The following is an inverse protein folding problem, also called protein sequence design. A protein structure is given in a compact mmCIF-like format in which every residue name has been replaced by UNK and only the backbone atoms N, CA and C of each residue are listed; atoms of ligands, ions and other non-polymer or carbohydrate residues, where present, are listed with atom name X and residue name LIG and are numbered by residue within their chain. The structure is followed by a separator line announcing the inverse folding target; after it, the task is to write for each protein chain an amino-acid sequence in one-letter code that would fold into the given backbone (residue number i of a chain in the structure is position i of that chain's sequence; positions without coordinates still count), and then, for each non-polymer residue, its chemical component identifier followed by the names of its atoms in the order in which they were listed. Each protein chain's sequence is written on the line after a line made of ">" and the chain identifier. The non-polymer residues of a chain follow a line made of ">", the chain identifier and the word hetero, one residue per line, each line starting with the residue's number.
data_IF_517430330546
#
_entry.id   IF_517430330546
#
_cell.length_a   1.000
_cell.length_b   1.000
_cell.length_c   1.000
_cell.angle_alpha   90.00
_cell.angle_beta   90.00
_cell.angle_gamma   90.00
#
_symmetry.space_group_name_H-M   'P 1'
#
loop_
_entity.id
_entity.type
_entity.pdbx_description
1 polymer ?
#
# COMPACT_ATOMS: atom_id res chain seq x y z
N UNK A 1 -28.53 0.82 -22.00
CA UNK A 1 -28.15 1.87 -20.51
C UNK A 1 -26.59 2.11 -21.07
N UNK A 2 -26.14 3.47 -21.64
CA UNK A 2 -24.89 3.35 -21.70
C UNK A 2 -23.38 3.12 -20.65
N UNK A 3 -23.00 1.63 -20.51
CA UNK A 3 -22.12 1.69 -19.60
C UNK A 3 -20.90 2.31 -20.45
N UNK A 4 -21.07 3.86 -20.54
CA UNK A 4 -19.78 5.00 -20.53
C UNK A 4 -18.38 4.20 -19.96
N UNK A 5 -17.47 4.03 -20.39
CA UNK A 5 -16.15 3.69 -19.86
C UNK A 5 -15.88 4.91 -19.07
N UNK A 6 -15.92 4.38 -17.69
CA UNK A 6 -15.78 5.35 -16.36
C UNK A 6 -13.97 5.34 -16.60
N UNK A 7 -13.85 6.71 -17.25
CA UNK A 7 -12.39 6.44 -17.09
C UNK A 7 -12.20 6.58 -15.32
N UNK A 8 -10.15 5.82 -15.50
CA UNK A 8 -9.89 5.14 -13.60
C UNK A 8 -9.84 7.21 -13.65
N UNK A 9 -9.95 6.89 -12.37
CA UNK A 9 -10.09 8.42 -11.63
C UNK A 9 -8.51 9.18 -11.85
N UNK A 10 -7.16 7.73 -11.93
CA UNK A 10 -5.97 8.31 -11.84
C UNK A 10 -5.74 8.84 -13.37
N UNK A 11 -6.44 8.63 -14.04
CA UNK A 11 -6.27 9.04 -15.79
C UNK A 11 -6.10 10.26 -15.73
N UNK A 12 -6.78 10.92 -14.81
CA UNK A 12 -7.30 12.52 -15.00
C UNK A 12 -6.09 13.01 -13.86
N UNK A 13 -4.90 12.51 -13.10
CA UNK A 13 -3.91 13.13 -12.77
C UNK A 13 -2.64 13.61 -12.86
N UNK A 14 -2.62 14.79 -12.95
CA UNK A 14 -0.86 15.40 -13.57
C UNK A 14 -0.16 15.00 -12.30
N UNK A 15 1.08 14.60 -12.42
CA UNK A 15 2.36 14.52 -11.77
C UNK A 15 2.79 15.62 -12.26
N UNK A 16 3.48 16.68 -11.64
CA UNK A 16 4.46 17.87 -12.20
C UNK A 16 5.47 17.70 -11.02
N UNK A 17 6.09 17.67 -11.86
CA UNK A 17 8.08 17.89 -11.49
C UNK A 17 8.67 19.08 -11.59
N UNK A 18 8.78 20.20 -10.97
CA UNK A 18 9.40 21.38 -11.22
C UNK A 18 10.46 21.52 -11.02
N UNK A 19 11.42 22.18 -11.95
CA UNK A 19 12.69 22.19 -11.67
C UNK A 19 13.51 21.19 -11.28
N UNK A 20 13.38 19.50 -11.55
CA UNK A 20 14.00 18.60 -11.44
C UNK A 20 15.67 18.87 -12.05
N UNK A 21 16.76 18.23 -10.78
CA UNK A 21 18.09 18.81 -10.57
C UNK A 21 18.80 17.77 -11.90
N UNK A 22 18.64 16.50 -10.93
CA UNK A 22 18.93 14.92 -11.52
C UNK A 22 17.36 13.93 -12.47
N UNK A 23 18.24 13.97 -13.41
CA UNK A 23 17.19 12.91 -14.67
C UNK A 23 16.80 11.61 -13.99
N UNK A 24 17.68 10.90 -12.85
CA UNK A 24 17.25 9.89 -12.33
C UNK A 24 16.20 10.03 -11.05
N UNK A 25 16.03 11.39 -10.68
CA UNK A 25 14.93 11.52 -10.12
C UNK A 25 13.36 11.45 -11.25
N UNK A 26 13.62 11.78 -12.11
CA UNK A 26 12.45 11.64 -13.07
C UNK A 26 11.92 10.55 -13.83
N UNK A 27 13.21 9.51 -13.69
CA UNK A 27 12.97 8.27 -14.11
C UNK A 27 13.00 7.35 -13.01
N UNK A 28 13.21 7.79 -11.38
CA UNK A 28 12.50 7.30 -10.35
C UNK A 28 11.41 7.20 -10.39
N UNK A 29 10.89 8.58 -10.30
CA UNK A 29 9.44 9.29 -10.55
C UNK A 29 8.41 8.17 -11.43
N UNK A 30 8.75 8.16 -12.91
CA UNK A 30 8.04 7.50 -13.95
C UNK A 30 8.04 5.89 -13.38
N UNK A 31 8.69 5.13 -12.61
CA UNK A 31 8.72 4.38 -12.29
C UNK A 31 7.62 4.30 -11.35
N UNK A 32 7.64 5.22 -10.40
CA UNK A 32 6.93 5.11 -8.91
C UNK A 32 5.56 5.42 -9.70
N UNK A 33 4.89 6.46 -10.38
CA UNK A 33 3.93 6.38 -11.31
C UNK A 33 3.39 5.47 -11.89
N UNK A 34 4.13 4.57 -12.54
CA UNK A 34 3.46 3.10 -13.29
C UNK A 34 2.85 2.18 -12.49
N UNK A 35 3.84 1.99 -11.39
CA UNK A 35 3.36 1.06 -10.48
C UNK A 35 2.52 1.45 -9.68
N UNK A 36 1.72 2.74 -10.12
CA UNK A 36 0.36 2.96 -8.81
C UNK A 36 -0.37 2.85 -10.06
N UNK A 37 -0.17 3.18 -11.77
CA UNK A 37 -1.34 3.32 -12.71
C UNK A 37 -1.34 5.01 -12.82
N UNK A 38 -0.41 5.54 -12.44
CA UNK A 38 -0.55 7.08 -13.15
C UNK A 38 0.43 7.11 -14.31
N UNK A 39 0.40 7.87 -15.61
CA UNK A 39 0.77 7.95 -16.51
C UNK A 39 1.18 9.12 -17.10
N UNK A 40 0.31 10.49 -16.18
CA UNK A 40 0.81 11.77 -17.06
C UNK A 40 1.67 12.33 -16.18
N UNK A 41 2.81 12.75 -17.07
CA UNK A 41 3.88 12.97 -16.08
C UNK A 41 4.11 14.57 -16.61
N UNK A 42 4.71 15.68 -15.95
CA UNK A 42 4.71 17.25 -16.59
C UNK A 42 5.91 17.58 -15.86
N UNK A 43 7.04 18.26 -16.74
CA UNK A 43 8.31 18.54 -16.24
C UNK A 43 8.31 19.96 -16.35
N UNK A 44 8.34 20.89 -15.73
CA UNK A 44 8.49 22.47 -15.60
C UNK A 44 10.09 22.31 -15.49
N UNK A 45 10.54 23.10 -16.42
CA UNK A 45 11.56 23.29 -16.53
C UNK A 45 13.28 22.18 -16.19
N UNK A 46 13.21 20.85 -16.91
CA UNK A 46 13.71 20.00 -16.21
C UNK A 46 15.03 20.31 -16.55
N UNK A 47 16.38 20.54 -15.26
CA UNK A 47 17.52 20.72 -16.43
C UNK A 47 18.26 19.64 -16.71
N UNK A 48 17.67 18.05 -17.29
CA UNK A 48 18.52 17.45 -17.95
C UNK A 48 16.93 16.64 -18.40
N UNK A 49 16.52 16.60 -19.56
CA UNK A 49 15.46 15.96 -19.89
C UNK A 49 15.30 15.93 -21.48
N UNK A 50 15.36 15.06 -22.73
CA UNK A 50 15.31 13.73 -22.04
C UNK A 50 16.49 12.87 -21.80
N UNK A 51 17.23 12.07 -21.28
CA UNK A 51 18.71 11.41 -20.77
C UNK A 51 18.21 9.82 -20.42
N UNK A 52 19.62 8.91 -20.81
CA UNK A 52 19.56 7.86 -20.40
C UNK A 52 19.33 7.34 -19.39
N UNK A 53 19.85 8.34 -18.09
CA UNK A 53 20.00 8.25 -16.68
C UNK A 53 18.54 8.17 -16.24
N UNK A 54 17.80 9.02 -16.77
CA UNK A 54 16.00 9.11 -16.89
C UNK A 54 15.81 7.23 -17.19
N UNK A 55 15.96 7.36 -18.27
CA UNK A 55 15.63 5.69 -19.02
C UNK A 55 15.85 4.77 -18.38
N UNK A 56 17.01 4.45 -17.84
CA UNK A 56 17.96 3.48 -17.44
C UNK A 56 17.07 3.86 -15.72
N UNK A 57 16.70 4.36 -14.94
CA UNK A 57 16.10 4.80 -13.64
C UNK A 57 14.36 4.02 -14.11
N UNK A 58 13.67 4.82 -15.23
CA UNK A 58 12.30 4.35 -15.23
C UNK A 58 12.32 2.64 -15.11
N UNK A 59 13.06 1.70 -15.75
CA UNK A 59 13.22 0.20 -15.69
C UNK A 59 11.63 -0.05 -16.15
N UNK A 60 11.34 0.03 -16.93
CA UNK A 60 9.88 -0.50 -17.89
C UNK A 60 8.53 0.31 -17.74
N UNK A 61 9.41 1.95 -17.52
CA UNK A 61 8.26 3.06 -17.30
C UNK A 61 8.90 3.84 -18.53
N UNK A 62 9.23 4.06 -19.65
CA UNK A 62 9.91 4.66 -20.07
C UNK A 62 8.71 5.21 -20.73
N UNK A 63 7.76 4.50 -21.01
CA UNK A 63 6.42 5.34 -22.04
C UNK A 63 5.99 6.36 -21.04
N UNK A 64 5.76 6.20 -19.97
CA UNK A 64 5.51 7.68 -19.16
C UNK A 64 6.49 8.81 -19.42
N UNK A 65 8.02 8.49 -19.46
CA UNK A 65 8.84 9.27 -20.15
C UNK A 65 8.76 9.67 -21.37
N UNK A 66 8.23 8.93 -22.23
CA UNK A 66 7.70 9.62 -24.06
C UNK A 66 6.78 9.84 -23.65
N UNK A 67 5.94 9.91 -23.11
CA UNK A 67 4.33 10.71 -23.09
C UNK A 67 4.66 11.74 -22.09
N UNK A 68 5.61 12.04 -21.32
CA UNK A 68 6.19 13.56 -20.51
C UNK A 68 5.68 14.65 -21.38
N UNK A 69 5.01 15.59 -20.92
CA UNK A 69 4.90 16.96 -21.12
C UNK A 69 6.07 18.25 -20.51
N UNK A 70 6.65 18.77 -20.97
CA UNK A 70 7.62 19.35 -20.71
C UNK A 70 7.40 20.82 -21.29
N UNK A 71 7.37 21.75 -20.28
CA UNK A 71 6.70 23.22 -19.93
C UNK A 71 8.02 24.34 -19.50
N UNK A 72 7.55 25.32 -19.94
CA UNK A 72 8.88 26.53 -19.60
C UNK A 72 8.78 27.14 -17.77
N UNK A 73 6.92 26.84 -17.44
CA UNK A 73 6.65 27.45 -16.62
C UNK A 73 5.32 26.56 -15.58
N UNK A 74 5.30 26.70 -14.64
CA UNK A 74 4.08 25.73 -13.93
C UNK A 74 2.58 26.11 -14.27
N UNK A 75 2.24 27.33 -14.50
CA UNK A 75 0.85 27.69 -14.69
C UNK A 75 0.80 27.08 -16.13
N UNK A 76 1.55 26.99 -17.04
CA UNK A 76 1.07 26.27 -17.94
C UNK A 76 1.00 24.60 -17.87
N UNK A 77 1.63 24.46 -16.80
CA UNK A 77 1.49 22.83 -16.75
C UNK A 77 0.28 22.12 -16.29
N UNK A 78 -0.53 23.58 -15.55
CA UNK A 78 -1.00 23.54 -14.52
C UNK A 78 -2.63 24.34 -15.21
N UNK A 79 -2.61 24.15 -16.50
CA UNK A 79 -3.82 24.81 -17.16
C UNK A 79 -4.91 23.47 -17.61
N UNK A 80 -6.26 23.94 -16.89
CA UNK A 80 -7.21 22.98 -17.09
C UNK A 80 -7.40 21.98 -15.45
N UNK A 81 -6.44 22.14 -14.66
CA UNK A 81 -6.66 21.55 -13.51
C UNK A 81 -7.83 22.24 -12.72
N UNK A 82 -8.16 21.45 -11.89
CA UNK A 82 -9.27 22.12 -11.17
C UNK A 82 -9.06 21.74 -9.64
N UNK A 83 -8.05 21.46 -8.94
CA UNK A 83 -7.65 20.87 -8.13
C UNK A 83 -5.84 21.41 -8.22
N UNK A 84 -4.81 21.75 -7.26
CA UNK A 84 -3.83 21.65 -7.55
C UNK A 84 -3.03 21.35 -6.10
N UNK A 85 -2.11 20.41 -5.71
CA UNK A 85 -1.48 20.14 -4.27
C UNK A 85 -0.44 20.31 -4.87
N UNK A 86 0.32 21.11 -3.23
CA UNK A 86 1.61 21.25 -3.78
C UNK A 86 2.50 20.74 -2.49
N UNK A 87 3.78 19.40 -3.20
CA UNK A 87 4.36 18.87 -1.77
C UNK A 87 5.16 19.44 -1.15
N UNK A 88 4.93 19.57 0.10
CA UNK A 88 6.35 20.57 0.90
C UNK A 88 5.97 19.39 1.97
N UNK A 89 7.82 19.97 2.72
CA UNK A 89 7.97 19.70 4.08
C UNK A 89 7.95 20.72 5.22
N UNK A 90 7.85 22.11 4.40
CA UNK A 90 8.12 23.28 5.35
C UNK A 90 6.66 23.75 5.60
N UNK A 91 6.79 24.04 7.03
CA UNK A 91 5.30 24.58 7.91
C UNK A 91 5.03 25.88 7.67
N UNK A 92 6.17 26.70 7.54
CA UNK A 92 6.75 28.15 7.81
C UNK A 92 6.14 28.92 6.67
N UNK A 93 6.04 28.47 5.41
CA UNK A 93 5.66 29.11 4.46
C UNK A 93 4.33 29.05 3.95
N UNK A 94 3.74 28.26 4.43
CA UNK A 94 1.99 28.08 3.92
C UNK A 94 1.14 29.34 4.48
N UNK A 95 0.38 29.99 3.71
CA UNK A 95 -0.97 30.71 4.37
C UNK A 95 -2.04 30.09 4.89
N UNK A 96 -2.16 28.43 3.90
CA UNK A 96 -3.19 27.71 4.23
C UNK A 96 -2.64 26.58 5.12
N UNK A 97 -3.68 25.73 5.85
CA UNK A 97 -3.31 24.68 6.82
C UNK A 97 -3.07 23.49 5.78
N UNK A 98 -2.12 22.77 5.83
CA UNK A 98 -1.29 21.30 5.19
C UNK A 98 -2.70 20.67 5.60
N UNK A 99 -2.57 19.44 4.46
CA UNK A 99 -3.55 18.06 4.55
C UNK A 99 -2.38 17.59 4.62
N UNK A 100 -2.41 16.00 5.13
CA UNK A 100 -1.81 14.90 5.40
C UNK A 100 -1.97 14.39 3.66
N UNK A 101 -0.23 13.88 3.11
CA UNK A 101 -0.64 13.24 1.99
C UNK A 101 -1.58 11.84 1.84
N UNK A 102 -2.60 11.31 2.83
CA UNK A 102 -3.53 10.19 3.03
C UNK A 102 -5.07 11.20 2.45
N UNK A 103 -4.82 12.38 3.23
CA UNK A 103 -6.21 12.90 3.50
C UNK A 103 -6.43 13.73 1.68
N UNK A 104 -5.30 14.44 1.41
CA UNK A 104 -5.42 15.23 0.18
C UNK A 104 -5.05 14.14 -0.87
N UNK A 105 -4.87 12.95 -1.07
CA UNK A 105 -5.34 11.49 -1.97
C UNK A 105 -6.50 11.55 -2.33
N UNK A 106 -7.56 11.90 -1.16
CA UNK A 106 -8.53 11.44 -1.34
C UNK A 106 -9.84 12.58 -1.76
N UNK A 107 -9.12 13.73 -1.40
CA UNK A 107 -9.47 15.17 -2.06
C UNK A 107 -9.32 15.22 -3.47
N UNK A 108 -8.54 14.57 -4.06
CA UNK A 108 -7.97 14.93 -5.42
C UNK A 108 -8.71 13.94 -5.98
N UNK A 109 -8.47 12.54 -5.43
CA UNK A 109 -9.08 11.95 -6.31
C UNK A 109 -10.78 11.94 -6.66
N UNK A 110 -11.57 12.29 -5.36
CA UNK A 110 -12.72 12.97 -5.36
C UNK A 110 -13.09 14.54 -6.90
N UNK A 111 -12.02 15.13 -6.68
CA UNK A 111 -12.35 16.07 -7.54
C UNK A 111 -11.58 15.74 -8.93
N UNK A 112 -11.43 14.31 -9.40
CA UNK A 112 -10.93 14.30 -10.73
C UNK A 112 -12.30 13.80 -12.01
N UNK A 113 -13.71 13.95 -10.95
CA UNK A 113 -15.16 13.86 -11.12
C UNK A 113 -15.33 14.84 -11.81
N UNK A 114 -14.61 15.96 -11.44
CA UNK A 114 -14.91 17.46 -12.02
C UNK A 114 -13.97 17.94 -13.15
N UNK A 115 -12.55 17.47 -13.75
CA UNK A 115 -11.68 17.94 -14.00
C UNK A 115 -10.68 17.24 -13.67
N UNK A 116 -9.43 17.93 -14.39
CA UNK A 116 -8.05 17.31 -14.15
C UNK A 116 -7.23 17.70 -12.87
N UNK A 117 -6.99 17.06 -11.79
CA UNK A 117 -6.29 17.62 -11.38
C UNK A 117 -4.51 17.30 -11.09
N UNK A 118 -3.65 18.09 -10.56
CA UNK A 118 -2.20 18.44 -10.36
C UNK A 118 -1.64 18.13 -8.67
N UNK A 119 -0.65 17.30 -8.77
CA UNK A 119 -0.33 16.93 -7.56
C UNK A 119 1.94 17.54 -8.17
N UNK A 120 2.32 18.69 -7.40
CA UNK A 120 3.01 19.32 -7.49
C UNK A 120 4.24 19.20 -6.73
N UNK A 121 5.96 19.05 -7.74
CA UNK A 121 6.56 17.87 -6.50
C UNK A 121 7.68 19.00 -7.07
N UNK A 122 8.63 19.95 -6.28
CA UNK A 122 9.66 20.66 -6.20
C UNK A 122 10.71 20.32 -6.07
N UNK A 123 11.76 21.34 -6.82
CA UNK A 123 13.20 20.69 -6.62
C UNK A 123 13.85 19.97 -5.27
N UNK A 124 14.61 19.17 -6.04
CA UNK A 124 15.30 18.25 -4.83
C UNK A 124 15.78 18.98 -3.46
N UNK A 125 16.46 20.32 -3.73
CA UNK A 125 17.48 20.96 -2.76
C UNK A 125 16.15 21.91 -2.25
N UNK A 126 15.88 22.88 -2.94
CA UNK A 126 15.13 23.86 -2.70
C UNK A 126 13.48 23.92 -2.21
N UNK A 127 12.98 22.78 -2.81
CA UNK A 127 11.48 22.46 -3.04
C UNK A 127 10.94 23.31 -3.98
N UNK A 128 9.77 23.40 -3.60
CA UNK A 128 8.82 24.95 -4.73
C UNK A 128 9.21 26.12 -4.24
N UNK A 129 9.05 26.94 -5.10
CA UNK A 129 9.28 28.35 -4.59
C UNK A 129 7.99 28.79 -4.04
N UNK A 130 8.19 30.17 -3.87
CA UNK A 130 6.60 30.37 -3.08
C UNK A 130 5.33 31.03 -4.16
N UNK A 131 6.02 31.48 -5.67
CA UNK A 131 5.36 31.61 -6.47
C UNK A 131 5.09 30.54 -6.99
N UNK A 132 5.51 29.15 -7.18
CA UNK A 132 4.97 28.17 -7.30
C UNK A 132 3.85 27.56 -6.41
N UNK A 133 4.15 27.79 -5.05
CA UNK A 133 3.31 26.99 -3.71
C UNK A 133 1.91 28.38 -4.05
N UNK A 134 1.87 29.74 -4.36
CA UNK A 134 0.85 30.65 -4.49
C UNK A 134 0.24 30.16 -6.14
N UNK A 135 0.66 29.11 -6.94
CA UNK A 135 -0.19 28.90 -7.75
C UNK A 135 -1.26 27.46 -7.35
N UNK A 136 -0.66 26.73 -6.36
CA UNK A 136 -1.70 25.73 -5.69
C UNK A 136 -2.30 26.14 -4.59
N UNK A 137 -3.49 25.43 -4.61
CA UNK A 137 -4.80 25.33 -3.85
C UNK A 137 -4.49 24.49 -2.55
N UNK A 138 -4.11 23.70 -2.62
CA UNK A 138 -3.72 22.91 -1.27
C UNK A 138 -2.09 22.94 -0.71
N UNK A 139 -1.85 22.66 0.17
CA UNK A 139 -0.34 22.75 0.87
C UNK A 139 -0.56 20.69 0.99
N UNK A 140 0.69 19.28 0.43
CA UNK A 140 0.54 18.35 0.71
C UNK A 140 1.35 18.30 1.71
N UNK A 141 1.28 17.30 2.77
CA UNK A 141 2.55 17.28 4.24
C UNK A 141 2.29 14.97 3.76
N UNK A 142 3.76 15.30 3.46
CA UNK A 142 4.47 13.32 4.23
C UNK A 142 4.18 13.41 5.28
N UNK A 143 3.75 12.73 6.49
CA UNK A 143 4.41 12.56 7.51
C UNK A 143 5.78 11.88 7.43
N UNK A 144 6.85 12.72 7.67
CA UNK A 144 8.02 11.39 8.12
C UNK A 144 8.42 12.52 9.88
N UNK A 145 10.03 12.02 9.82
CA UNK A 145 10.59 12.51 11.07
C UNK A 145 10.88 14.40 11.23
N UNK A 146 10.66 14.73 12.14
CA UNK A 146 10.53 15.56 12.02
C UNK A 146 12.39 16.73 12.17
N UNK A 147 12.76 15.74 12.53
CA UNK A 147 14.74 15.75 12.73
C UNK A 147 15.03 15.62 11.42
N UNK A 148 14.59 14.82 10.36
CA UNK A 148 14.78 15.00 9.16
C UNK A 148 13.77 14.19 8.05
N UNK A 149 13.10 15.57 7.34
CA UNK A 149 11.58 15.59 6.71
C UNK A 149 11.82 15.64 5.38
N UNK A 150 13.30 15.42 4.84
CA UNK A 150 13.66 15.68 3.32
C UNK A 150 13.75 14.65 2.76
N UNK A 151 12.43 14.21 1.90
CA UNK A 151 12.39 12.98 1.07
C UNK A 151 13.24 13.22 -0.05
N UNK A 152 13.99 11.91 -0.61
CA UNK A 152 13.95 11.87 -2.28
C UNK A 152 12.81 12.14 -2.95
N UNK A 153 12.78 12.50 -3.83
CA UNK A 153 12.02 13.30 -5.02
C UNK A 153 11.06 12.12 -5.34
N UNK A 154 11.80 11.14 -6.02
CA UNK A 154 11.13 10.27 -6.35
C UNK A 154 10.41 8.91 -5.19
N UNK A 155 10.82 8.86 -4.05
CA UNK A 155 10.23 8.60 -2.85
C UNK A 155 9.37 9.32 -2.50
N UNK A 156 8.89 11.02 -2.73
CA UNK A 156 7.59 11.50 -2.18
C UNK A 156 7.08 11.18 -3.34
N UNK A 157 6.99 10.89 -4.63
CA UNK A 157 6.49 10.80 -5.63
C UNK A 157 5.93 9.41 -5.22
N UNK A 158 6.53 8.61 -5.19
CA UNK A 158 6.08 6.87 -4.41
C UNK A 158 4.70 6.79 -3.60
N UNK A 159 4.77 7.55 -2.66
CA UNK A 159 4.23 7.51 -1.75
C UNK A 159 2.74 8.30 -1.63
N UNK A 160 2.48 9.66 -2.51
CA UNK A 160 1.44 9.86 -2.92
C UNK A 160 0.83 9.01 -4.08
N UNK A 161 1.60 8.36 -5.24
CA UNK A 161 1.34 7.86 -5.88
C UNK A 161 0.41 6.75 -5.57
N UNK A 162 0.76 5.59 -4.21
CA UNK A 162 0.35 4.77 -3.87
C UNK A 162 -0.89 5.38 -2.59
N UNK A 163 -1.02 6.31 -2.52
CA UNK A 163 -2.24 6.97 -1.52
C UNK A 163 -3.14 7.57 -2.41
N UNK A 164 -2.92 7.83 -3.58
CA UNK A 164 -3.52 8.27 -4.88
C UNK A 164 -4.60 6.72 -4.93
N UNK A 165 -3.46 5.54 -5.29
CA UNK A 165 -4.04 4.54 -5.36
C UNK A 165 -4.71 3.81 -5.03
N UNK A 166 -5.03 4.01 -3.00
CA UNK A 166 -5.39 3.43 -2.63
C UNK A 166 -6.96 4.29 -2.38
N UNK A 167 -6.92 5.41 -2.59
CA UNK A 167 -8.08 6.64 -2.76
C UNK A 167 -8.70 5.97 -3.59
N UNK A 168 -8.65 5.61 -4.66
CA UNK A 168 -8.69 5.45 -6.13
C UNK A 168 -9.69 3.70 -6.27
N UNK A 169 -8.48 2.74 -5.88
CA UNK A 169 -9.12 1.53 -5.54
C UNK A 169 -9.94 0.73 -4.65
N UNK A 170 -9.83 1.53 -3.81
CA UNK A 170 -10.21 0.91 -2.00
C UNK A 170 -9.90 -0.45 -2.54
N UNK A 171 -8.68 -1.01 -2.20
CA UNK A 171 -8.64 -2.40 -3.05
C UNK A 171 -9.34 -3.86 -1.38
N UNK A 172 -9.24 -3.59 -0.74
CA UNK A 172 -10.22 -3.80 0.23
C UNK A 172 -8.84 -4.99 1.09
N UNK A 173 -9.21 -6.35 1.22
CA UNK A 173 -8.01 -7.16 1.61
C UNK A 173 -7.67 -7.55 0.88
N UNK A 174 -6.20 -7.93 0.67
CA UNK A 174 -5.62 -8.33 -0.52
C UNK A 174 -6.23 -9.93 -0.81
N UNK A 175 -6.10 -10.63 -1.79
CA UNK A 175 -6.80 -11.79 -2.44
C UNK A 175 -6.01 -12.63 -1.20
N UNK A 176 -6.75 -13.82 -0.93
CA UNK A 176 -6.25 -14.77 0.09
C UNK A 176 -5.41 -15.63 -0.68
N UNK A 177 -4.42 -16.05 0.08
CA UNK A 177 -3.30 -17.16 -0.02
C UNK A 177 -4.11 -18.47 -0.81
N UNK A 178 -3.89 -18.61 -2.13
CA UNK A 178 -4.42 -19.68 -2.36
C UNK A 178 -3.62 -20.87 -1.67
N UNK A 179 -4.48 -21.65 -1.06
CA UNK A 179 -4.64 -22.87 0.06
C UNK A 179 -4.79 -22.55 1.51
N UNK A 180 -5.78 -21.65 1.80
CA UNK A 180 -6.35 -21.30 3.05
C UNK A 180 -7.35 -22.36 3.33
N UNK A 181 -7.33 -23.18 4.18
CA UNK A 181 -8.72 -24.57 4.21
C UNK A 181 -9.78 -23.87 5.32
N UNK A 182 -10.67 -24.63 5.41
CA UNK A 182 -11.99 -24.23 5.75
C UNK A 182 -11.87 -24.32 7.58
N UNK A 183 -11.84 -22.67 8.00
CA UNK A 183 -11.93 -22.80 9.49
C UNK A 183 -12.40 -23.92 9.67
N UNK A 184 -12.16 -24.76 10.80
CA UNK A 184 -12.80 -26.07 11.64
C UNK A 184 -13.98 -25.25 12.61
N UNK A 185 -15.32 -25.88 12.61
CA UNK A 185 -16.37 -25.84 13.62
C UNK A 185 -15.79 -25.67 14.67
N UNK A 186 -16.68 -24.91 15.63
CA UNK A 186 -16.47 -24.81 17.16
C UNK A 186 -16.48 -26.20 17.51
N UNK A 187 -17.55 -27.24 17.22
CA UNK A 187 -17.58 -28.54 17.41
C UNK A 187 -16.91 -29.68 17.01
N UNK A 188 -15.82 -29.49 15.75
CA UNK A 188 -14.79 -30.27 15.36
C UNK A 188 -13.69 -30.17 16.06
N UNK A 189 -13.23 -28.68 16.71
CA UNK A 189 -12.68 -27.69 17.86
C UNK A 189 -12.33 -28.77 19.06
N UNK A 190 -13.69 -28.67 19.41
CA UNK A 190 -14.07 -29.58 21.21
C UNK A 190 -13.94 -30.85 20.70
N UNK A 191 -14.75 -31.69 20.04
CA UNK A 191 -14.04 -32.88 19.60
C UNK A 191 -12.42 -33.63 19.60
N UNK A 192 -11.76 -32.56 18.92
CA UNK A 192 -10.35 -32.75 19.05
C UNK A 192 -9.64 -32.41 20.71
N UNK A 193 -10.38 -31.51 21.06
CA UNK A 193 -10.08 -31.37 22.48
C UNK A 193 -9.97 -32.32 23.21
N UNK A 194 -11.34 -33.16 23.66
CA UNK A 194 -11.87 -34.07 24.00
C UNK A 194 -10.92 -35.70 23.85
N UNK A 195 -10.85 -35.55 22.38
CA UNK A 195 -9.78 -36.40 22.00
C UNK A 195 -8.61 -36.68 22.75
N UNK A 196 -7.91 -35.19 23.13
CA UNK A 196 -6.66 -34.74 23.44
C UNK A 196 -6.76 -35.34 24.87
N UNK A 197 -7.63 -34.90 25.29
CA UNK A 197 -7.86 -35.30 27.02
C UNK A 197 -7.76 -36.73 27.25
N UNK A 198 -8.45 -37.44 26.66
CA UNK A 198 -9.06 -38.57 26.85
C UNK A 198 -7.17 -39.52 26.27
N UNK A 199 -6.81 -38.88 25.31
CA UNK A 199 -5.26 -39.46 24.86
C UNK A 199 -3.99 -39.10 26.14
N UNK A 200 -4.44 -37.93 26.60
CA UNK A 200 -3.56 -37.37 27.77
C UNK A 200 -4.15 -38.08 29.12
N UNK A 201 -4.91 -38.82 29.52
CA UNK A 201 -5.28 -39.41 30.57
C UNK A 201 -4.74 -40.83 30.35
N UNK A 202 -5.10 -41.60 28.99
CA UNK A 202 -4.64 -42.92 28.79
C UNK A 202 -3.00 -42.83 28.36
N UNK A 203 -2.44 -42.20 28.37
CA UNK A 203 -1.07 -42.09 28.16
C UNK A 203 -0.19 -41.78 30.05
N UNK A 204 -0.88 -41.94 30.29
CA UNK A 204 -0.95 -41.29 32.13
C UNK A 204 -0.15 -39.83 32.35
N UNK A 205 -0.22 -38.98 31.08
CA UNK A 205 0.11 -37.40 31.16
C UNK A 205 -0.81 -36.51 31.99
N UNK A 206 -1.83 -37.23 31.70
CA UNK A 206 -3.23 -36.30 32.82
C UNK A 206 -3.58 -37.47 33.92
N UNK A 207 -3.67 -36.91 35.13
CA UNK A 207 -3.91 -37.71 36.28
C UNK A 207 -5.67 -37.37 36.32
N UNK A 208 -6.56 -37.41 36.07
CA UNK A 208 -8.41 -37.26 36.18
C UNK A 208 -8.40 -36.79 37.64
N UNK A 209 -7.43 -37.50 38.28
CA UNK A 209 -8.20 -36.77 40.20
C UNK A 209 -7.39 -35.42 40.20
N UNK A 210 -6.40 -34.77 39.05
CA UNK A 210 -5.45 -33.79 39.24
C UNK A 210 -5.63 -32.88 37.41
N UNK A 211 -6.76 -32.74 37.26
CA UNK A 211 -6.65 -32.69 35.75
C UNK A 211 -5.86 -30.91 35.18
N UNK A 212 -5.09 -30.40 36.41
CA UNK A 212 -4.58 -29.08 36.23
C UNK A 212 -5.57 -28.25 35.20
N UNK A 213 -4.88 -27.31 34.25
CA UNK A 213 -5.32 -26.40 33.38
C UNK A 213 -4.78 -26.84 31.97
N UNK A 214 -5.25 -27.97 31.90
CA UNK A 214 -4.64 -28.21 30.27
C UNK A 214 -6.09 -28.33 29.46
N UNK A 215 -7.04 -28.37 29.62
CA UNK A 215 -8.11 -28.07 28.77
C UNK A 215 -8.45 -26.54 28.30
N UNK A 216 -8.37 -26.08 29.35
CA UNK A 216 -8.63 -24.62 28.89
C UNK A 216 -7.56 -24.26 28.21
N UNK A 217 -5.97 -24.44 28.52
CA UNK A 217 -4.25 -24.22 27.50
C UNK A 217 -4.88 -24.83 26.21
N UNK A 218 -5.28 -25.84 25.99
CA UNK A 218 -5.41 -26.62 24.66
C UNK A 218 -6.69 -25.62 23.70
N UNK A 219 -7.82 -25.47 24.37
CA UNK A 219 -8.93 -24.63 23.73
C UNK A 219 -8.16 -23.32 22.92
N UNK A 220 -7.53 -22.36 24.12
CA UNK A 220 -6.61 -21.22 24.12
C UNK A 220 -5.84 -21.60 22.70
N UNK A 221 -5.05 -22.57 22.24
CA UNK A 221 -4.17 -23.50 21.68
C UNK A 221 -5.06 -22.92 20.15
N UNK A 222 -5.98 -23.61 20.36
CA UNK A 222 -6.74 -24.00 18.87
C UNK A 222 -7.18 -22.50 18.77
N UNK A 223 -7.87 -21.86 19.64
CA UNK A 223 -8.16 -20.86 18.96
C UNK A 223 -7.66 -19.66 18.32
N UNK A 224 -6.16 -19.52 18.85
CA UNK A 224 -5.28 -19.04 19.07
C UNK A 224 -4.70 -19.25 17.12
N UNK A 225 -4.80 -20.92 17.22
CA UNK A 225 -3.93 -21.03 15.46
C UNK A 225 -5.16 -20.85 14.17
N UNK A 226 -6.37 -20.99 14.67
CA UNK A 226 -7.60 -21.08 14.21
C UNK A 226 -7.18 -22.15 12.99
N UNK A 227 -7.68 -22.94 13.77
CA UNK A 227 -7.05 -24.69 13.30
C UNK A 227 -8.09 -24.99 12.10
N UNK A 228 -7.57 -25.55 10.67
CA UNK A 228 -8.44 -25.79 9.77
C UNK A 228 -8.99 -27.10 9.97
N UNK A 229 -10.16 -27.64 9.16
CA UNK A 229 -10.44 -29.24 9.19
C UNK A 229 -10.06 -30.09 8.65
N UNK A 230 -8.70 -29.81 8.22
CA UNK A 230 -8.61 -30.93 7.62
C UNK A 230 -7.08 -30.98 8.84
N UNK A 231 -6.63 -30.19 9.08
CA UNK A 231 -5.61 -29.82 10.49
C UNK A 231 -6.33 -30.59 11.68
N UNK A 232 -7.75 -30.60 12.33
CA UNK A 232 -8.42 -31.45 12.95
C UNK A 232 -8.51 -32.81 12.84
N UNK A 233 -8.66 -33.27 11.38
CA UNK A 233 -8.40 -34.51 10.82
C UNK A 233 -7.10 -35.53 11.17
N UNK A 234 -6.06 -34.35 10.76
CA UNK A 234 -4.73 -35.05 10.65
C UNK A 234 -4.72 -35.07 12.17
N UNK A 235 -4.90 -34.14 13.35
CA UNK A 235 -4.49 -34.26 14.57
C UNK A 235 -5.45 -35.17 15.16
N UNK A 236 -6.65 -35.31 14.94
CA UNK A 236 -6.72 -36.43 15.45
C UNK A 236 -6.53 -38.04 15.29
N UNK A 237 -6.42 -38.02 13.70
CA UNK A 237 -5.80 -39.30 13.05
C UNK A 237 -4.04 -39.56 13.68
N UNK A 238 -3.10 -38.45 14.28
CA UNK A 238 -2.07 -38.54 14.83
C UNK A 238 -2.57 -39.53 16.28
N UNK A 239 -3.64 -38.82 16.69
CA UNK A 239 -3.99 -39.19 18.36
C UNK A 239 -4.57 -40.47 18.66
N UNK A 240 -5.39 -41.24 16.93
CA UNK A 240 -5.76 -42.47 16.91
C UNK A 240 -4.37 -42.83 16.71
N UNK A 241 -3.85 -43.07 16.20
CA UNK A 241 -2.62 -43.57 15.89
C UNK A 241 -1.75 -44.24 16.99
N UNK A 242 -1.49 -42.76 17.61
CA UNK A 242 -0.80 -43.24 19.24
C UNK A 242 -1.60 -44.04 20.30
N UNK A 243 -3.02 -44.03 20.27
CA UNK A 243 -3.81 -44.81 20.82
C UNK A 243 -3.90 -46.45 20.93
N UNK A 244 -3.17 -46.82 19.29
CA UNK A 244 -3.06 -48.19 19.12
C UNK A 244 -2.16 -48.81 19.52
N UNK A 245 -2.02 -50.06 20.16
CA UNK A 245 -0.74 -50.75 20.65
C UNK A 245 0.28 -50.98 19.27
N UNK A 246 1.30 -50.41 19.23
CA UNK A 246 2.36 -50.89 18.02
C UNK A 246 2.45 -52.11 18.08
N UNK A 247 2.06 -52.73 16.70
CA UNK A 247 2.39 -53.94 16.46
C UNK A 247 3.91 -54.32 16.42
N UNK A 248 4.61 -55.16 17.48
CA UNK A 248 5.75 -55.56 17.07
C UNK A 248 5.71 -56.32 16.19
N UNK A 249 6.53 -55.62 14.74
CA UNK A 249 6.70 -57.07 14.09
C UNK A 249 7.53 -58.24 14.65
N UNK A 250 6.79 -59.49 14.51
CA UNK A 250 7.75 -61.08 14.47
C UNK A 250 9.17 -60.48 13.25
#
# INVERSE_FOLDING_TARGET
>A
MDHGLSLDPLDRIRVVLSHTSHPGNIGGAARAMKTMGLSRLWLVNPRHFPSDEAIARASGAEDVLVYANVTDNLATALQGCVLVAAVTARRRELSTPARWAHHAAVELVAATHQGDVALVFGNETSGLSNDEVALCHMPVMIPANPAYSSLNLASAVQILAYELRQAAAAPGTPPPVAGEGLPAPHEDVERLVAHFELASIDSGFLDPASPKRLIPRLRRLFARARVEREEVAILRGILSALEQPQRKPD
#
